data_IF_333489621334
#
_entry.id   IF_333489621334
#
_cell.length_a   1.000
_cell.length_b   1.000
_cell.length_c   1.000
_cell.angle_alpha   90.00
_cell.angle_beta   90.00
_cell.angle_gamma   90.00
#
_symmetry.space_group_name_H-M   'P 1'
#
loop_
_entity.id
_entity.type
_entity.pdbx_description
1 polymer ?
#
# COMPACT_ATOMS: atom_id res chain seq x y z
N UNK A 1 -19.01 15.01 3.79
CA UNK A 1 -19.51 13.59 3.10
C UNK A 1 -17.97 13.23 3.95
N UNK A 2 -18.29 11.75 4.05
CA UNK A 2 -17.08 11.08 4.90
C UNK A 2 -16.51 10.25 3.67
N UNK A 3 -15.64 10.67 2.73
CA UNK A 3 -15.07 9.85 1.65
C UNK A 3 -14.58 8.35 1.73
N UNK A 4 -14.35 7.10 1.05
CA UNK A 4 -14.21 6.41 1.02
C UNK A 4 -12.53 6.21 1.84
N UNK A 5 -12.56 5.52 2.71
CA UNK A 5 -11.20 4.97 3.33
C UNK A 5 -10.91 3.68 3.50
N UNK A 6 -9.73 2.95 3.06
CA UNK A 6 -9.32 1.91 3.03
C UNK A 6 -9.06 1.58 4.06
N UNK A 7 -9.03 0.01 4.78
CA UNK A 7 -8.36 -0.85 5.65
C UNK A 7 -6.80 -0.18 5.93
N UNK A 8 -6.47 0.54 7.00
CA UNK A 8 -4.89 -0.11 7.38
C UNK A 8 -4.34 -0.53 8.50
N UNK A 9 -3.11 -1.20 8.28
CA UNK A 9 -2.44 -2.08 9.06
C UNK A 9 -1.20 -2.21 9.10
N UNK A 10 -0.65 -2.11 10.38
CA UNK A 10 0.81 -2.62 10.42
C UNK A 10 0.99 -4.07 10.46
N UNK A 11 1.94 -4.28 9.43
CA UNK A 11 2.36 -5.81 9.26
C UNK A 11 3.54 -6.00 8.53
N UNK A 12 4.05 -6.78 9.30
CA UNK A 12 5.30 -7.99 9.35
C UNK A 12 5.78 -8.56 7.86
N UNK A 13 6.12 -7.72 7.26
CA UNK A 13 6.64 -9.05 5.53
C UNK A 13 7.79 -9.58 6.02
N UNK A 14 7.32 -10.85 5.17
CA UNK A 14 8.14 -11.83 5.49
C UNK A 14 7.97 -13.03 4.15
N UNK A 15 9.05 -13.96 4.03
CA UNK A 15 9.55 -14.62 2.60
C UNK A 15 9.05 -14.19 0.84
N UNK A 16 9.17 -13.06 1.31
CA UNK A 16 9.03 -12.63 -0.37
C UNK A 16 10.72 -12.61 -1.21
N UNK A 17 11.81 -12.65 0.09
CA UNK A 17 12.96 -12.60 -0.67
C UNK A 17 13.69 -10.72 -0.86
N UNK A 18 12.80 -10.08 -1.16
CA UNK A 18 13.10 -8.81 -0.72
C UNK A 18 13.67 -8.34 0.70
N UNK A 19 14.71 -7.18 0.18
CA UNK A 19 15.40 -6.73 1.35
C UNK A 19 14.37 -6.66 2.56
N UNK A 20 13.24 -6.24 2.52
CA UNK A 20 12.24 -5.26 3.38
C UNK A 20 11.48 -7.14 4.37
N UNK A 21 11.94 -8.15 4.00
CA UNK A 21 11.49 -9.04 4.71
C UNK A 21 12.37 -8.80 6.15
N UNK A 22 10.98 -9.54 6.93
CA UNK A 22 11.06 -8.75 8.38
C UNK A 22 10.78 -7.51 9.64
N UNK A 23 10.64 -6.38 8.36
CA UNK A 23 10.39 -5.28 8.39
C UNK A 23 9.10 -5.17 8.85
N UNK A 24 8.60 -4.50 9.59
CA UNK A 24 6.60 -4.19 9.88
C UNK A 24 6.73 -2.42 9.59
N UNK A 25 5.54 -2.08 8.35
CA UNK A 25 5.03 -1.33 7.57
C UNK A 25 3.80 -1.28 7.27
N UNK A 26 3.57 0.17 6.75
CA UNK A 26 2.14 0.15 7.50
C UNK A 26 1.62 0.18 5.53
N UNK A 27 0.43 -0.95 6.11
CA UNK A 27 -0.42 -1.81 4.60
C UNK A 27 -1.71 -0.82 4.23
N UNK A 28 -2.23 -1.02 3.34
CA UNK A 28 -3.87 -0.73 2.91
C UNK A 28 -4.46 -1.76 2.37
N UNK A 29 -5.35 -2.20 2.42
CA UNK A 29 -6.42 -3.11 1.51
C UNK A 29 -7.59 -2.11 0.71
N UNK A 30 -7.39 -2.75 -0.28
CA UNK A 30 -8.70 -1.50 -0.87
C UNK A 30 -9.88 -2.63 -1.00
N UNK A 31 -10.94 -2.13 -1.53
CA UNK A 31 -12.24 -2.90 -2.10
C UNK A 31 -11.88 -2.97 -3.97
N UNK A 32 -11.11 -1.78 -4.55
CA UNK A 32 -11.00 -1.64 -5.91
C UNK A 32 -10.37 -3.22 -6.53
N UNK A 33 -9.59 -3.69 -6.08
CA UNK A 33 -8.65 -4.64 -5.91
C UNK A 33 -9.42 -6.06 -5.64
N UNK A 34 -10.64 -6.27 -4.78
CA UNK A 34 -11.16 -6.93 -4.31
C UNK A 34 -10.50 -7.50 -3.07
N UNK A 35 -10.07 -6.73 -2.05
CA UNK A 35 -8.34 -7.26 -1.54
C UNK A 35 -7.82 -7.89 -1.30
N UNK A 36 -7.12 -8.19 -2.75
CA UNK A 36 -6.21 -9.43 -2.99
C UNK A 36 -5.02 -9.28 -2.40
N UNK A 37 -4.28 -7.93 -2.52
CA UNK A 37 -3.06 -7.02 -2.22
C UNK A 37 -3.20 -6.24 -1.68
N UNK A 38 -2.00 -6.24 -0.37
CA UNK A 38 -1.81 -5.37 0.28
C UNK A 38 -0.97 -4.00 -0.55
N UNK A 39 -1.50 -2.82 -0.06
CA UNK A 39 -0.41 -1.84 -1.16
C UNK A 39 0.34 -0.82 0.03
N UNK A 40 1.62 -0.99 -0.21
CA UNK A 40 2.50 0.09 0.52
C UNK A 40 1.76 1.63 1.04
N UNK A 41 1.76 1.90 2.23
CA UNK A 41 1.32 2.96 2.60
C UNK A 41 2.43 3.61 3.12
N UNK A 42 3.12 3.57 4.37
CA UNK A 42 3.94 4.06 4.47
C UNK A 42 5.08 3.23 5.22
N UNK A 43 6.47 3.66 5.47
CA UNK A 43 7.47 2.71 6.63
C UNK A 43 7.88 3.86 7.38
N UNK A 44 8.84 3.20 8.49
CA UNK A 44 9.04 3.76 9.74
C UNK A 44 10.70 4.45 9.47
N UNK A 45 11.32 5.03 9.59
CA UNK A 45 12.56 5.68 9.46
C UNK A 45 14.05 4.18 9.16
N UNK A 46 13.54 3.47 10.51
CA UNK A 46 14.68 2.44 10.62
C UNK A 46 14.66 1.12 9.57
N UNK A 47 13.17 1.25 8.43
CA UNK A 47 13.29 0.03 7.29
C UNK A 47 13.84 0.96 6.06
N UNK A 48 14.12 2.22 5.98
CA UNK A 48 13.74 3.43 5.36
C UNK A 48 15.46 2.35 4.14
N UNK A 49 16.28 2.35 4.82
CA UNK A 49 17.82 1.63 3.94
C UNK A 49 16.78 0.23 2.92
N UNK A 50 16.40 -0.57 3.65
CA UNK A 50 15.42 -1.64 3.21
C UNK A 50 14.61 -1.58 1.97
N UNK A 51 13.91 -0.57 2.19
CA UNK A 51 12.66 0.08 1.54
C UNK A 51 13.44 0.20 -0.12
N UNK A 52 14.39 1.17 0.06
CA UNK A 52 15.14 2.15 -0.87
C UNK A 52 15.30 0.44 -1.82
N UNK A 53 16.31 0.05 -1.29
CA UNK A 53 16.59 -1.74 -1.95
C UNK A 53 15.65 -2.61 -2.45
N UNK A 54 14.37 -2.77 -1.88
CA UNK A 54 13.25 -3.23 -2.41
C UNK A 54 12.93 -2.64 -3.12
N UNK A 55 12.44 -1.24 -3.49
CA UNK A 55 12.28 -0.66 -4.77
C UNK A 55 12.91 -0.68 -5.76
N UNK A 56 14.66 -0.49 -5.68
CA UNK A 56 15.51 -0.76 -6.58
C UNK A 56 15.53 -1.81 -7.26
N UNK A 57 15.39 -3.01 -6.64
CA UNK A 57 15.09 -4.42 -6.96
C UNK A 57 14.09 -4.80 -7.64
N UNK A 58 12.67 -4.75 -6.88
CA UNK A 58 11.56 -4.53 -8.00
C UNK A 58 11.29 -3.60 -8.83
N UNK A 59 11.88 -2.85 -9.09
CA UNK A 59 11.83 -1.57 -10.42
C UNK A 59 12.51 -2.43 -11.51
N UNK A 60 13.66 -2.62 -11.22
CA UNK A 60 14.67 -3.54 -12.04
C UNK A 60 14.24 -5.26 -12.57
N UNK A 61 13.25 -5.37 -11.83
CA UNK A 61 12.63 -6.91 -12.23
C UNK A 61 11.16 -6.68 -13.24
N UNK A 62 10.85 -5.45 -13.00
CA UNK A 62 9.53 -4.83 -13.48
C UNK A 62 9.84 -4.19 -14.93
N UNK A 63 11.44 -3.93 -15.11
CA UNK A 63 12.14 -2.90 -16.14
C UNK A 63 11.13 -1.44 -15.67
N UNK A 64 11.46 -1.14 -14.73
CA UNK A 64 10.96 0.36 -14.52
C UNK A 64 11.88 1.40 -14.14
N UNK A 65 12.94 0.70 -13.67
CA UNK A 65 14.22 1.29 -13.00
C UNK A 65 14.87 2.73 -14.13
N UNK A 66 14.25 3.06 -13.20
CA UNK A 66 15.54 4.44 -14.18
C UNK A 66 16.60 5.00 -13.94
N UNK A 67 17.05 4.51 -12.86
CA UNK A 67 19.05 4.71 -11.96
C UNK A 67 19.90 3.82 -13.21
N UNK A 68 20.81 4.19 -13.33
CA UNK A 68 21.67 3.44 -14.18
C UNK A 68 22.42 2.05 -13.15
N UNK A 69 22.38 2.41 -11.96
CA UNK A 69 23.22 1.25 -11.01
C UNK A 69 22.11 1.99 -9.47
N UNK A 70 22.84 0.88 -8.63
CA UNK A 70 22.41 0.96 -7.37
C UNK A 70 23.04 2.35 -6.69
N UNK A 71 24.12 2.79 -7.06
CA UNK A 71 24.63 3.95 -6.58
C UNK A 71 24.01 4.98 -7.27
N UNK A 72 23.54 5.23 -8.15
CA UNK A 72 22.82 6.61 -8.30
C UNK A 72 21.21 6.48 -7.72
N UNK A 73 20.94 4.93 -7.53
CA UNK A 73 19.51 5.00 -7.17
C UNK A 73 19.61 5.75 -5.51
N UNK A 74 20.48 5.51 -4.92
CA UNK A 74 20.41 5.91 -3.32
C UNK A 74 20.77 7.15 -3.58
N UNK A 75 21.68 7.71 -4.24
CA UNK A 75 22.13 9.16 -4.66
C UNK A 75 20.06 10.30 -4.61
N UNK A 76 19.72 9.60 -6.07
CA UNK A 76 18.50 9.72 -6.00
C UNK A 76 17.37 9.72 -5.01
N UNK A 77 17.68 8.79 -4.17
CA UNK A 77 16.41 8.57 -3.03
C UNK A 77 17.01 9.26 -1.69
N UNK A 78 18.13 9.69 -1.37
CA UNK A 78 18.77 10.19 -0.30
C UNK A 78 18.53 11.47 -0.46
N UNK A 79 18.31 11.98 -2.11
CA UNK A 79 17.68 13.05 -2.29
C UNK A 79 16.77 13.87 -2.25
N UNK A 80 15.88 13.16 -2.15
CA UNK A 80 14.33 12.92 -2.19
C UNK A 80 13.92 13.43 -3.78
N UNK A 81 14.07 12.65 -4.96
CA UNK A 81 14.11 13.15 -6.04
C UNK A 81 13.73 11.80 -6.77
N UNK A 82 13.94 10.76 -6.28
CA UNK A 82 13.07 9.34 -6.21
C UNK A 82 11.32 9.31 -6.30
N UNK A 83 10.85 9.40 -7.53
CA UNK A 83 9.51 8.71 -7.33
C UNK A 83 8.91 7.25 -7.93
N UNK A 84 7.84 6.71 -7.38
CA UNK A 84 7.29 5.56 -7.18
C UNK A 84 7.41 5.10 -9.10
N UNK A 85 7.68 4.36 -9.50
CA UNK A 85 6.79 4.02 -11.09
C UNK A 85 5.65 3.06 -11.07
N UNK A 86 5.06 3.17 -9.64
CA UNK A 86 3.84 2.24 -9.95
C UNK A 86 3.47 2.04 -8.19
N UNK A 87 2.41 1.62 -8.19
CA UNK A 87 1.98 0.68 -6.41
C UNK A 87 2.96 -0.07 -6.15
N UNK A 88 3.46 -0.39 -4.87
CA UNK A 88 4.21 -1.57 -4.62
C UNK A 88 2.71 -2.68 -3.71
N UNK A 89 3.10 -3.54 -4.77
CA UNK A 89 1.89 -4.10 -3.60
C UNK A 89 2.34 -5.32 -3.26
N UNK A 90 2.18 -6.16 -2.04
CA UNK A 90 2.62 -7.64 -1.17
C UNK A 90 1.36 -8.28 -1.19
N UNK A 91 1.68 -9.61 -1.29
CA UNK A 91 0.71 -10.78 -1.41
C UNK A 91 0.57 -11.03 0.21
N UNK A 92 -1.36 -11.15 0.15
CA UNK A 92 -1.35 -11.26 1.82
C UNK A 92 -0.78 -12.59 2.19
N UNK A 93 -0.26 -13.37 2.04
CA UNK A 93 -0.09 -14.45 2.64
C UNK A 93 1.55 -14.21 3.18
N UNK A 94 2.11 -13.20 2.50
CA UNK A 94 3.46 -12.39 3.04
C UNK A 94 3.48 -11.22 4.04
N UNK A 95 1.98 -11.49 4.78
CA UNK A 95 2.14 -10.17 5.49
C UNK A 95 1.37 -10.69 6.71
N UNK A 96 2.47 -10.45 7.75
CA UNK A 96 1.59 -11.21 9.37
C UNK A 96 1.52 -9.68 9.71
N UNK A 97 -0.02 -9.63 10.10
CA UNK A 97 -0.80 -8.11 10.44
C UNK A 97 -0.72 -7.90 12.34
N UNK A 98 0.32 -7.30 12.49
CA UNK A 98 0.47 -7.02 14.12
C UNK A 98 -0.60 -6.37 14.64
N UNK A 99 -1.03 -5.07 14.16
CA UNK A 99 -2.14 -4.56 14.20
C UNK A 99 -2.89 -3.77 12.92
N UNK A 100 -4.28 -3.66 13.98
CA UNK A 100 -5.11 -3.37 12.64
C UNK A 100 -5.09 -1.30 13.17
N UNK A 101 -4.85 -0.63 12.31
CA UNK A 101 -4.67 1.07 12.67
C UNK A 101 -6.34 1.58 12.60
N UNK A 102 -6.85 1.04 11.53
CA UNK A 102 -8.42 1.29 11.43
C UNK A 102 -9.07 0.32 10.19
N UNK A 103 -10.50 -0.22 10.53
CA UNK A 103 -11.18 -0.91 9.51
C UNK A 103 -11.43 0.42 8.43
N UNK A 104 -11.45 -0.53 7.03
CA UNK A 104 -11.96 0.15 6.40
C UNK A 104 -13.63 0.93 6.47
N UNK A 105 -13.64 2.40 6.27
CA UNK A 105 -15.06 2.93 6.04
C UNK A 105 -15.57 2.99 4.52
N UNK A 106 -16.50 2.19 4.08
CA UNK A 106 -17.44 2.50 2.78
C UNK A 106 -18.39 3.64 2.86
N UNK A 107 -18.37 4.63 1.67
CA UNK A 107 -19.38 5.76 1.77
C UNK A 107 -20.75 4.63 1.80
N UNK A 108 -21.13 5.58 3.38
CA UNK A 108 -22.76 5.02 3.14
C UNK A 108 -23.48 5.44 1.95
N UNK A 109 -24.25 4.65 1.20
CA UNK A 109 -25.07 5.05 -0.08
C UNK A 109 -26.25 5.25 0.77
N UNK A 110 -26.79 7.01 1.04
CA UNK A 110 -28.05 7.06 1.46
C UNK A 110 -29.12 6.81 0.20
N UNK A 111 -28.97 5.40 -1.02
CA UNK A 111 -29.59 5.79 -2.26
C UNK A 111 -30.49 4.51 -1.36
N UNK A 112 -31.55 4.38 -0.21
CA UNK A 112 -32.52 3.51 -0.11
C UNK A 112 -33.95 4.34 1.00
N UNK A 113 -33.64 5.38 1.09
CA UNK A 113 -34.67 6.45 1.72
C UNK A 113 -35.04 7.30 1.19
N UNK A 114 -35.22 7.29 -0.59
CA UNK A 114 -36.16 8.32 -0.80
C UNK A 114 -37.29 7.89 -1.56
N UNK A 115 -37.60 6.77 -1.40
CA UNK A 115 -38.63 6.16 -1.92
C UNK A 115 -40.54 6.04 -1.27
N UNK A 116 -40.72 7.01 -0.47
CA UNK A 116 -42.33 7.20 -0.32
C UNK A 116 -42.73 8.09 -1.39
N UNK A 117 -43.06 7.65 -2.64
CA UNK A 117 -43.52 8.17 -3.34
C UNK A 117 -45.61 7.62 -2.77
N UNK A 118 -46.02 8.95 -2.16
CA UNK A 118 -47.52 8.60 -2.43
C UNK A 118 -48.27 7.70 -2.54
N UNK A 119 -49.19 6.89 -2.14
CA UNK A 119 -50.44 6.15 -1.83
C UNK A 119 -51.32 7.18 -1.73
N UNK A 120 -52.26 7.35 -2.61
CA UNK A 120 -53.55 8.08 -2.58
C UNK A 120 -54.51 7.53 -1.83
N UNK A 121 -55.35 8.06 -0.92
CA UNK A 121 -56.53 7.25 -0.11
C UNK A 121 -57.25 8.72 0.27
#
# INVERSE_FOLDING_TARGET
MKGYRPKLVEGRVNSTGWPIDGYVVALTLWDYDNYEMYHLFSWPDESDDAMMRTMYQTEEEAGFLLADSLEEFEQQWKAGEWDAQGSFCIPLDKVEVIKVIWEEEKEHDYGERGGKAWEEH
#
